data_IF_420869514069
#
_entry.id   IF_420869514069
#
_cell.length_a   1.000
_cell.length_b   1.000
_cell.length_c   1.000
_cell.angle_alpha   90.00
_cell.angle_beta   90.00
_cell.angle_gamma   90.00
#
_symmetry.space_group_name_H-M   'P 1'
#
loop_
_entity.id
_entity.type
_entity.pdbx_description
1 polymer ?
#
# COMPACT_ATOMS: atom_id res chain seq x y z
N UNK A 1 76.96 -25.94 -53.45
CA UNK A 1 75.49 -25.75 -53.41
C UNK A 1 74.73 -25.80 -52.83
N UNK A 2 74.42 -25.32 -51.56
CA UNK A 2 73.09 -25.63 -50.76
C UNK A 2 72.18 -24.54 -50.82
N UNK A 3 70.55 -25.09 -51.14
CA UNK A 3 69.57 -23.97 -51.47
C UNK A 3 68.76 -24.36 -49.84
N UNK A 4 68.92 -22.87 -49.41
CA UNK A 4 68.14 -22.43 -47.83
C UNK A 4 66.64 -22.40 -48.27
N UNK A 5 65.98 -23.18 -47.44
CA UNK A 5 64.63 -23.04 -47.43
C UNK A 5 64.16 -22.02 -46.37
N UNK A 6 63.58 -21.42 -46.75
CA UNK A 6 63.26 -19.96 -45.96
C UNK A 6 61.54 -20.57 -45.39
N UNK A 7 61.26 -20.73 -44.33
CA UNK A 7 60.01 -21.55 -43.41
C UNK A 7 59.37 -20.18 -43.49
N UNK A 8 58.39 -19.06 -44.12
CA UNK A 8 57.45 -18.24 -43.85
C UNK A 8 56.34 -18.87 -43.06
N UNK A 9 56.53 -18.54 -41.35
CA UNK A 9 55.41 -19.13 -40.20
C UNK A 9 54.54 -17.79 -40.39
N UNK A 10 53.00 -18.69 -41.09
CA UNK A 10 52.27 -17.35 -40.88
C UNK A 10 51.60 -17.38 -39.40
N UNK A 11 51.46 -16.23 -38.39
CA UNK A 11 50.90 -16.25 -37.18
C UNK A 11 49.04 -15.64 -37.70
N UNK A 12 48.16 -17.02 -37.53
CA UNK A 12 47.21 -16.77 -37.20
C UNK A 12 46.40 -16.17 -35.92
N UNK A 13 46.59 -14.44 -35.74
CA UNK A 13 46.20 -14.07 -34.83
C UNK A 13 44.47 -13.83 -34.82
N UNK A 14 44.04 -14.80 -33.76
CA UNK A 14 42.47 -15.22 -33.77
C UNK A 14 41.92 -14.12 -32.60
N UNK A 15 41.59 -12.83 -33.04
CA UNK A 15 41.12 -11.99 -32.41
C UNK A 15 39.76 -12.57 -31.82
N UNK A 16 39.79 -13.18 -30.48
CA UNK A 16 38.62 -13.10 -29.49
C UNK A 16 38.36 -12.37 -29.34
N UNK A 17 36.89 -11.15 -30.33
CA UNK A 17 36.47 -10.46 -29.80
C UNK A 17 35.33 -11.16 -28.54
N UNK A 18 35.59 -10.95 -27.81
CA UNK A 18 34.97 -11.00 -26.19
C UNK A 18 33.51 -9.89 -26.69
N UNK A 19 32.29 -10.90 -27.38
CA UNK A 19 31.18 -9.18 -26.68
C UNK A 19 31.25 -9.96 -25.17
N UNK A 20 31.18 -8.89 -24.51
CA UNK A 20 30.77 -8.71 -23.34
C UNK A 20 29.10 -8.29 -23.89
N UNK A 21 28.56 -9.15 -23.27
CA UNK A 21 26.77 -9.03 -23.54
C UNK A 21 26.68 -8.30 -21.99
N UNK A 22 26.52 -6.72 -23.11
CA UNK A 22 26.02 -5.81 -22.19
C UNK A 22 24.97 -5.91 -21.33
N UNK A 23 24.79 -6.25 -20.08
CA UNK A 23 23.69 -6.51 -18.95
C UNK A 23 22.50 -5.61 -19.45
N UNK A 24 21.23 -6.32 -20.39
CA UNK A 24 20.17 -5.49 -20.34
C UNK A 24 20.01 -4.59 -19.13
N UNK A 25 19.79 -3.02 -18.89
CA UNK A 25 19.12 -2.34 -18.20
C UNK A 25 17.72 -2.38 -17.68
N UNK A 26 17.13 -2.83 -17.21
CA UNK A 26 15.44 -2.56 -16.75
C UNK A 26 15.39 -1.22 -16.14
N UNK A 27 14.24 -0.33 -17.11
CA UNK A 27 14.02 0.90 -16.34
C UNK A 27 12.50 1.07 -15.67
N UNK A 28 12.11 0.52 -14.81
CA UNK A 28 11.00 0.46 -13.26
C UNK A 28 10.60 1.83 -13.64
N UNK A 29 9.35 2.43 -14.00
CA UNK A 29 8.48 3.73 -13.65
C UNK A 29 8.45 3.49 -11.81
N UNK A 30 8.00 4.37 -11.09
CA UNK A 30 7.76 4.25 -9.99
C UNK A 30 6.47 5.50 -10.02
N UNK A 31 5.37 5.76 -9.74
CA UNK A 31 4.11 6.32 -9.62
C UNK A 31 3.16 6.88 -8.93
N UNK A 32 3.45 6.96 -7.52
CA UNK A 32 2.41 6.77 -6.38
C UNK A 32 1.17 8.01 -6.57
N UNK A 33 0.82 8.46 -5.93
CA UNK A 33 -0.25 9.39 -5.73
C UNK A 33 0.53 10.62 -5.21
N UNK A 34 1.90 10.28 -4.18
CA UNK A 34 2.45 11.65 -4.13
C UNK A 34 4.04 10.91 -3.62
N UNK A 35 4.60 11.65 -3.88
CA UNK A 35 5.87 11.47 -3.18
C UNK A 35 6.07 11.97 -1.68
N UNK A 36 6.71 11.76 -0.73
CA UNK A 36 7.01 12.12 0.79
C UNK A 36 6.29 11.57 1.58
N UNK A 37 4.60 10.89 1.49
CA UNK A 37 3.81 10.53 2.04
C UNK A 37 4.45 9.48 2.89
N UNK A 38 4.36 9.16 4.03
CA UNK A 38 4.68 7.70 4.62
C UNK A 38 4.35 6.53 4.04
N UNK A 39 3.07 6.07 3.73
CA UNK A 39 2.91 5.21 2.88
C UNK A 39 3.88 4.88 1.41
N UNK A 40 3.81 5.70 0.83
CA UNK A 40 4.42 6.31 -0.72
C UNK A 40 6.18 5.39 -0.40
N UNK A 41 6.47 6.44 0.72
CA UNK A 41 8.38 6.38 1.05
C UNK A 41 8.37 4.56 1.44
N UNK A 42 7.41 3.75 2.22
CA UNK A 42 7.39 2.34 2.77
C UNK A 42 7.46 1.41 1.39
N UNK A 43 6.54 2.00 0.88
CA UNK A 43 6.59 1.23 -0.84
C UNK A 43 7.75 1.21 -1.51
N UNK A 44 8.04 2.63 -1.60
CA UNK A 44 9.47 2.65 -2.30
C UNK A 44 10.90 1.96 -1.47
N UNK A 45 10.67 2.19 -0.49
CA UNK A 45 12.02 1.10 0.45
C UNK A 45 11.62 0.38 0.68
N UNK A 46 10.44 -0.65 0.28
CA UNK A 46 9.77 -2.08 0.54
C UNK A 46 10.85 -2.32 -1.03
N UNK A 47 10.48 -1.70 -2.20
CA UNK A 47 11.15 -2.15 -3.66
C UNK A 47 12.58 -1.88 -4.01
N UNK A 48 13.14 -0.77 -2.88
CA UNK A 48 14.77 -1.01 -3.30
C UNK A 48 15.33 -1.83 -1.97
N UNK A 49 15.06 -2.85 -1.01
CA UNK A 49 15.46 -3.72 -1.05
C UNK A 49 15.39 -4.98 -2.05
N UNK A 50 14.98 -5.16 -2.80
CA UNK A 50 14.73 -6.17 -4.29
C UNK A 50 15.44 -5.71 -5.25
N UNK A 51 15.42 -4.14 -5.29
CA UNK A 51 15.95 -3.63 -6.88
C UNK A 51 17.33 -3.30 -6.57
N UNK A 52 18.01 -2.73 -5.15
CA UNK A 52 19.28 -3.17 -4.93
C UNK A 52 20.44 -4.01 -4.88
N UNK A 53 20.31 -5.06 -4.94
CA UNK A 53 20.21 -6.33 -5.31
C UNK A 53 20.72 -6.91 -6.83
N UNK A 54 19.90 -6.08 -7.33
CA UNK A 54 19.49 -5.96 -9.31
C UNK A 54 20.35 -4.94 -9.80
N UNK A 55 21.57 -5.06 -9.99
CA UNK A 55 22.85 -4.05 -10.57
C UNK A 55 22.07 -3.36 -12.18
N UNK A 56 21.19 -4.13 -12.86
CA UNK A 56 20.50 -4.07 -14.14
C UNK A 56 19.43 -3.14 -13.97
N UNK A 57 18.69 -2.79 -12.45
CA UNK A 57 17.53 -2.05 -12.52
C UNK A 57 17.74 -0.84 -11.85
N UNK A 58 17.00 0.27 -13.15
CA UNK A 58 16.72 1.94 -12.45
C UNK A 58 15.02 1.83 -12.16
N UNK A 59 15.24 2.73 -11.20
CA UNK A 59 13.72 3.13 -10.70
C UNK A 59 13.62 4.27 -11.20
N UNK A 60 13.08 5.10 -11.35
CA UNK A 60 12.15 6.49 -12.37
C UNK A 60 11.22 6.66 -11.23
N UNK A 61 11.62 7.42 -9.86
CA UNK A 61 10.26 7.89 -9.25
C UNK A 61 9.42 9.26 -9.99
N UNK A 62 8.47 9.32 -9.77
CA UNK A 62 7.80 10.51 -10.63
C UNK A 62 6.48 11.22 -9.21
N UNK A 63 6.40 12.32 -9.33
CA UNK A 63 5.36 12.97 -8.54
C UNK A 63 3.92 13.72 -8.94
N UNK A 64 3.02 13.30 -9.02
CA UNK A 64 1.51 13.82 -9.54
C UNK A 64 1.46 14.36 -8.73
N UNK A 65 1.74 15.03 -7.41
CA UNK A 65 1.22 15.77 -6.32
C UNK A 65 -0.40 15.59 -6.03
N UNK A 66 -1.31 14.58 -6.06
CA UNK A 66 -2.28 13.88 -5.59
C UNK A 66 -3.15 14.46 -7.13
N UNK A 67 -2.74 14.96 -8.30
CA UNK A 67 -3.58 15.32 -9.46
C UNK A 67 -3.32 13.64 -10.49
N UNK A 68 -4.56 13.04 -10.51
CA UNK A 68 -5.31 12.81 -11.38
C UNK A 68 -4.88 12.98 -13.46
N UNK A 69 -4.54 13.98 -13.10
CA UNK A 69 -4.40 14.76 -14.69
C UNK A 69 -3.12 14.41 -15.07
N UNK A 70 -2.33 15.55 -14.14
CA UNK A 70 -0.70 15.03 -13.87
C UNK A 70 -0.60 13.63 -14.15
N UNK A 71 -0.89 13.10 -13.31
CA UNK A 71 -0.59 11.44 -12.78
C UNK A 71 -0.80 10.71 -14.43
N UNK A 72 -1.97 10.67 -14.79
CA UNK A 72 -2.06 10.41 -16.56
C UNK A 72 -1.01 11.02 -17.74
N UNK A 73 -0.23 12.37 -17.46
CA UNK A 73 0.44 12.77 -18.54
C UNK A 73 1.66 11.84 -17.92
N UNK A 74 2.14 12.02 -16.46
CA UNK A 74 3.27 11.35 -15.99
C UNK A 74 3.40 9.44 -16.78
N UNK A 75 2.38 8.75 -16.57
CA UNK A 75 2.35 7.54 -17.06
C UNK A 75 2.31 8.20 -18.88
N UNK A 76 2.03 8.78 -19.61
CA UNK A 76 2.46 8.50 -20.73
C UNK A 76 3.95 9.08 -20.68
N UNK A 77 4.54 9.51 -20.12
CA UNK A 77 6.36 9.99 -20.44
C UNK A 77 6.98 8.50 -20.01
N UNK A 78 6.36 8.06 -18.76
CA UNK A 78 6.82 6.70 -18.66
C UNK A 78 6.60 5.77 -19.72
N UNK A 79 5.57 5.71 -20.37
CA UNK A 79 5.60 5.13 -21.72
C UNK A 79 6.25 4.79 -22.73
N UNK A 80 6.30 6.56 -23.14
CA UNK A 80 7.51 7.24 -23.95
C UNK A 80 8.35 6.97 -23.96
N UNK A 81 9.34 6.40 -22.66
CA UNK A 81 10.83 6.73 -22.39
C UNK A 81 10.91 5.10 -22.63
N UNK A 82 9.47 3.79 -23.15
CA UNK A 82 9.82 2.43 -22.66
C UNK A 82 10.22 2.25 -21.79
N UNK A 83 9.67 2.20 -20.33
CA UNK A 83 10.00 1.52 -19.50
C UNK A 83 9.74 0.16 -19.49
N UNK A 84 10.24 -1.19 -18.66
CA UNK A 84 9.74 -2.52 -18.85
C UNK A 84 9.02 -2.70 -17.94
N UNK A 85 8.75 -2.04 -17.36
CA UNK A 85 7.63 -1.88 -15.92
C UNK A 85 6.93 -0.88 -15.24
N UNK A 86 5.93 -0.74 -14.93
CA UNK A 86 5.30 0.78 -14.11
C UNK A 86 4.98 0.13 -12.41
N UNK A 87 5.30 0.88 -11.47
CA UNK A 87 4.46 0.36 -10.15
C UNK A 87 3.78 1.87 -10.18
N UNK A 88 2.54 1.35 -9.94
CA UNK A 88 1.49 2.28 -9.81
C UNK A 88 0.50 2.51 -8.61
N UNK A 89 0.51 3.80 -8.15
CA UNK A 89 -0.83 3.94 -7.19
C UNK A 89 -1.50 4.76 -7.96
N UNK A 90 -2.94 4.17 -8.11
CA UNK A 90 -3.47 5.15 -8.79
C UNK A 90 -4.26 6.79 -8.50
N UNK A 91 -4.36 8.00 -8.33
CA UNK A 91 -5.10 8.84 -7.73
C UNK A 91 -6.16 8.43 -8.20
N UNK A 92 -6.93 8.08 -9.10
CA UNK A 92 -8.19 7.56 -9.64
C UNK A 92 -8.41 7.02 -10.43
N UNK A 93 -8.54 5.64 -10.01
CA UNK A 93 -9.02 4.24 -10.81
C UNK A 93 -9.58 4.15 -12.41
N UNK A 94 -10.51 4.97 -12.51
CA UNK A 94 -10.93 5.04 -13.68
C UNK A 94 -9.91 6.32 -14.60
N UNK A 95 -9.85 7.10 -14.22
CA UNK A 95 -9.30 7.92 -14.64
C UNK A 95 -7.17 7.15 -15.46
N UNK A 96 -7.22 6.59 -14.51
CA UNK A 96 -5.20 5.87 -14.89
C UNK A 96 -5.90 4.81 -16.11
N UNK A 97 -7.16 4.08 -15.59
CA UNK A 97 -7.67 3.36 -16.65
C UNK A 97 -6.90 2.87 -18.37
N UNK A 98 -7.43 4.04 -18.98
CA UNK A 98 -6.78 3.89 -20.08
C UNK A 98 -5.30 4.12 -20.95
N UNK A 99 -3.94 4.74 -19.49
CA UNK A 99 -2.78 5.30 -19.77
C UNK A 99 -2.42 3.86 -19.28
N UNK A 100 -3.06 2.83 -18.44
CA UNK A 100 -2.59 1.43 -17.95
C UNK A 100 -2.77 0.65 -18.93
N UNK A 101 -3.98 0.43 -19.99
CA UNK A 101 -4.14 -0.57 -20.42
C UNK A 101 -2.94 -0.19 -21.81
N UNK A 102 -2.98 1.36 -22.25
CA UNK A 102 -1.93 1.60 -23.27
C UNK A 102 -0.63 1.10 -23.11
N UNK A 103 0.03 0.90 -21.54
CA UNK A 103 1.31 0.66 -21.62
C UNK A 103 1.38 -1.47 -21.40
N UNK A 104 0.29 -1.80 -20.71
CA UNK A 104 0.29 -3.17 -20.85
C UNK A 104 0.39 -3.45 -22.32
N UNK A 105 -0.42 -2.82 -23.49
CA UNK A 105 -0.51 -3.27 -24.47
C UNK A 105 0.81 -2.94 -25.56
N UNK A 106 1.49 -2.22 -25.22
CA UNK A 106 2.86 -1.46 -25.18
C UNK A 106 4.45 -2.73 -24.63
N UNK A 107 3.40 -3.75 -23.96
CA UNK A 107 4.24 -5.19 -23.56
C UNK A 107 5.23 -3.98 -22.06
N UNK A 108 4.73 -3.25 -21.54
CA UNK A 108 5.10 -2.95 -20.31
C UNK A 108 4.21 -3.69 -19.00
N UNK A 109 4.84 -4.07 -18.06
CA UNK A 109 4.58 -4.83 -17.49
C UNK A 109 3.35 -3.52 -15.74
N UNK A 110 2.34 -3.65 -15.59
CA UNK A 110 2.07 -2.48 -14.71
C UNK A 110 1.30 -3.81 -13.29
N UNK A 111 2.50 -2.74 -12.11
CA UNK A 111 1.72 -3.38 -11.11
C UNK A 111 0.85 -2.37 -9.68
N UNK A 112 -0.32 -2.30 -9.39
CA UNK A 112 -0.55 -1.36 -8.66
C UNK A 112 -0.09 -1.52 -7.33
N UNK A 113 -1.12 -0.75 -6.39
CA UNK A 113 -0.32 -0.83 -5.41
C UNK A 113 -1.90 -0.09 -4.52
N UNK A 114 -2.15 -0.60 -3.47
CA UNK A 114 -3.62 -0.37 -2.65
C UNK A 114 -4.92 -0.18 -3.58
N UNK A 115 -4.67 0.08 -4.40
CA UNK A 115 -6.01 -0.02 -5.57
C UNK A 115 -5.72 -0.23 -7.21
N UNK A 116 -6.60 -1.39 -7.79
CA UNK A 116 -6.22 -1.46 -8.83
C UNK A 116 -6.96 -0.39 -9.66
N UNK A 117 -6.71 -0.66 -11.27
CA UNK A 117 -7.24 0.31 -11.90
C UNK A 117 -8.54 -0.39 -12.50
N UNK A 118 -9.64 0.17 -13.12
CA UNK A 118 -10.67 -0.57 -14.09
C UNK A 118 -10.33 -1.54 -15.24
N UNK A 119 -9.03 -1.46 -15.43
CA UNK A 119 -8.56 -2.14 -16.54
C UNK A 119 -7.91 -3.14 -16.36
N UNK A 120 -7.64 -4.28 -16.99
CA UNK A 120 -6.76 -5.53 -16.60
C UNK A 120 -5.55 -5.51 -16.55
N UNK A 121 -4.54 -5.41 -15.88
CA UNK A 121 -3.13 -5.48 -15.92
C UNK A 121 -2.51 -6.56 -14.84
N UNK A 122 -1.04 -6.81 -15.20
CA UNK A 122 -0.66 -7.27 -14.70
C UNK A 122 -0.34 -8.02 -13.34
N UNK A 123 -0.30 -6.94 -12.56
CA UNK A 123 -1.05 -7.51 -11.00
C UNK A 123 -1.13 -6.62 -10.09
N UNK A 124 -2.08 -6.24 -9.20
CA UNK A 124 -2.45 -5.29 -7.79
C UNK A 124 -1.78 -5.86 -6.79
N UNK A 125 -1.28 -5.13 -5.61
CA UNK A 125 -0.90 -5.67 -3.95
C UNK A 125 -1.84 -4.86 -3.40
N UNK A 126 -2.58 -5.39 -2.51
CA UNK A 126 -3.62 -4.68 -2.15
C UNK A 126 -3.72 -5.08 -0.42
N UNK A 127 -4.07 -4.18 0.82
CA UNK A 127 -4.64 -4.72 1.65
C UNK A 127 -5.75 -5.63 1.76
N UNK A 128 -6.00 -6.75 2.37
CA UNK A 128 -7.07 -7.14 2.24
C UNK A 128 -7.85 -6.64 3.21
N UNK A 129 -8.56 -5.03 2.67
CA UNK A 129 -9.58 -4.25 3.78
C UNK A 129 -10.89 -4.54 4.35
N UNK A 130 -11.64 -5.56 3.75
CA UNK A 130 -12.83 -6.36 4.48
C UNK A 130 -12.30 -7.20 5.22
N UNK A 131 -10.95 -7.94 5.70
CA UNK A 131 -10.09 -8.75 6.90
C UNK A 131 -9.44 -7.59 7.64
N UNK A 132 -9.31 -7.01 7.37
CA UNK A 132 -9.14 -5.49 8.15
C UNK A 132 -10.08 -5.09 9.34
N UNK A 133 -11.07 -4.50 8.63
CA UNK A 133 -12.46 -4.38 9.53
C UNK A 133 -12.79 -5.58 10.21
N UNK A 134 -12.55 -6.24 9.89
CA UNK A 134 -13.15 -7.57 10.90
C UNK A 134 -12.28 -7.96 11.62
N UNK A 135 -11.14 -7.95 11.21
CA UNK A 135 -9.89 -8.27 12.80
C UNK A 135 -10.45 -6.85 13.77
N UNK A 136 -10.55 -5.89 13.25
CA UNK A 136 -10.50 -4.35 14.50
C UNK A 136 -11.91 -5.20 15.04
N UNK A 137 -13.10 -5.72 14.36
CA UNK A 137 -14.05 -5.50 14.69
C UNK A 137 -13.82 -6.75 16.31
N UNK A 138 -12.74 -7.87 15.95
CA UNK A 138 -13.36 -9.19 16.31
C UNK A 138 -12.25 -8.49 17.78
N UNK A 139 -10.90 -8.16 17.48
CA UNK A 139 -10.01 -7.51 18.77
C UNK A 139 -10.62 -6.40 19.91
N UNK A 140 -11.71 -5.27 18.77
CA UNK A 140 -12.46 -4.52 19.72
C UNK A 140 -13.40 -5.17 20.75
N UNK A 141 -14.27 -6.01 19.96
CA UNK A 141 -15.27 -6.81 20.82
C UNK A 141 -14.79 -7.40 22.08
N UNK A 142 -12.88 -8.31 21.50
CA UNK A 142 -12.61 -8.75 22.79
C UNK A 142 -12.31 -7.77 23.77
N UNK A 143 -11.69 -7.18 23.69
CA UNK A 143 -11.14 -5.81 24.19
C UNK A 143 -12.45 -5.29 25.57
N UNK A 144 -13.50 -4.83 24.93
CA UNK A 144 -14.64 -4.50 25.47
C UNK A 144 -16.09 -5.38 26.43
N UNK A 145 -15.48 -6.77 26.37
CA UNK A 145 -15.97 -8.05 26.99
C UNK A 145 -17.18 -8.58 26.21
N UNK A 146 -17.40 -8.18 24.63
CA UNK A 146 -18.35 -8.73 23.57
C UNK A 146 -19.74 -8.13 23.95
N UNK A 147 -19.52 -6.77 24.82
CA UNK A 147 -20.89 -5.65 25.06
C UNK A 147 -20.70 -4.03 25.29
N UNK A 148 -21.46 -3.31 24.63
CA UNK A 148 -21.02 -1.87 24.51
C UNK A 148 -21.88 -1.22 23.66
N UNK A 149 -21.56 0.18 23.60
CA UNK A 149 -21.58 1.07 22.24
C UNK A 149 -20.44 1.61 21.59
N UNK A 150 -20.51 1.33 20.27
CA UNK A 150 -19.43 1.98 19.44
C UNK A 150 -19.93 2.68 18.75
N UNK A 151 -19.08 3.36 17.79
CA UNK A 151 -18.79 4.43 17.00
C UNK A 151 -17.86 3.95 16.24
N UNK A 152 -18.28 4.71 14.89
CA UNK A 152 -17.46 4.62 13.49
C UNK A 152 -17.31 6.20 13.12
N UNK A 153 -16.32 5.92 12.71
CA UNK A 153 -15.80 7.28 11.68
C UNK A 153 -15.10 6.55 10.54
N UNK A 154 -16.35 7.17 9.56
CA UNK A 154 -16.38 6.61 8.04
C UNK A 154 -15.17 7.22 6.90
N UNK A 155 -15.40 6.49 6.14
CA UNK A 155 -14.38 7.52 4.59
C UNK A 155 -15.52 7.85 4.32
N UNK A 156 -15.07 9.15 3.17
CA UNK A 156 -15.76 9.53 2.32
C UNK A 156 -16.73 8.86 1.41
N UNK A 157 -17.85 9.28 0.43
CA UNK A 157 -18.68 8.19 0.16
C UNK A 157 -17.70 7.81 -1.17
N UNK A 158 -17.64 6.21 -1.73
CA UNK A 158 -17.06 5.63 -3.17
C UNK A 158 -15.30 5.68 -2.66
N UNK A 159 -14.85 5.64 -1.61
CA UNK A 159 -13.58 5.78 -0.92
C UNK A 159 -13.59 4.09 -0.69
N UNK A 160 -13.42 3.20 -1.76
CA UNK A 160 -13.79 1.67 -1.76
C UNK A 160 -13.15 0.67 -0.64
N UNK A 161 -11.50 1.37 -0.42
CA UNK A 161 -10.87 1.02 0.77
C UNK A 161 -11.44 0.72 2.25
N UNK A 162 -11.82 2.53 2.54
CA UNK A 162 -12.82 2.45 3.68
C UNK A 162 -14.43 1.90 4.21
N UNK A 163 -15.24 1.63 2.46
CA UNK A 163 -16.37 1.39 2.70
C UNK A 163 -16.27 -0.73 3.28
N UNK A 164 -14.72 -1.08 2.07
CA UNK A 164 -14.64 -2.30 2.74
C UNK A 164 -14.21 -2.32 4.52
N UNK A 165 -13.40 -1.89 5.30
CA UNK A 165 -13.17 -1.94 6.07
C UNK A 165 -14.37 -2.01 7.38
N UNK A 166 -14.84 -0.76 7.18
CA UNK A 166 -16.44 -0.45 7.94
C UNK A 166 -17.19 -1.92 7.39
N UNK A 167 -17.41 -2.14 6.35
CA UNK A 167 -18.08 -3.45 6.39
C UNK A 167 -18.15 -4.51 6.69
N UNK A 168 -16.62 -5.10 7.02
CA UNK A 168 -15.80 -5.78 7.60
C UNK A 168 -15.84 -6.13 9.00
N UNK A 169 -16.41 -4.66 9.31
CA UNK A 169 -16.09 -4.11 10.84
C UNK A 169 -17.45 -4.75 11.43
N UNK A 170 -18.17 -3.92 10.88
CA UNK A 170 -20.03 -4.54 10.91
C UNK A 170 -20.50 -6.17 10.93
N UNK A 171 -19.22 -6.78 9.76
CA UNK A 171 -19.72 -8.20 9.95
C UNK A 171 -19.06 -8.92 11.30
N UNK A 172 -18.00 -8.56 11.75
CA UNK A 172 -17.60 -9.43 12.96
C UNK A 172 -18.37 -8.52 14.24
N UNK A 173 -18.80 -7.34 14.24
CA UNK A 173 -19.37 -7.22 15.24
C UNK A 173 -20.78 -7.89 15.05
N UNK A 174 -21.88 -8.10 14.19
CA UNK A 174 -22.68 -8.77 14.34
C UNK A 174 -23.11 -10.13 14.37
N UNK A 175 -21.89 -10.42 14.24
CA UNK A 175 -21.58 -12.24 14.07
C UNK A 175 -21.04 -12.71 15.60
N UNK A 176 -19.95 -11.64 15.75
CA UNK A 176 -18.94 -12.39 17.14
C UNK A 176 -19.59 -11.83 18.37
N UNK A 177 -19.96 -11.08 18.45
CA UNK A 177 -20.41 -9.71 19.69
C UNK A 177 -21.79 -9.28 19.41
N UNK A 178 -22.99 -10.33 19.68
CA UNK A 178 -24.37 -9.06 19.13
C UNK A 178 -24.86 -8.19 20.56
N UNK A 179 -24.04 -8.48 21.90
CA UNK A 179 -24.01 -7.65 22.66
C UNK A 179 -24.07 -6.66 22.55
N UNK A 180 -22.72 -5.98 20.95
CA UNK A 180 -21.97 -4.74 20.91
C UNK A 180 -23.29 -4.05 19.71
N UNK A 181 -23.75 -2.36 19.98
CA UNK A 181 -24.01 -1.36 19.72
C UNK A 181 -23.72 -0.69 18.99
N UNK A 182 -23.65 -0.16 17.56
CA UNK A 182 -23.09 0.66 17.13
C UNK A 182 -23.90 2.15 16.91
N UNK A 183 -23.65 2.86 17.74
CA UNK A 183 -24.72 3.86 18.50
C UNK A 183 -24.56 5.03 17.78
N UNK A 184 -23.26 5.46 16.29
CA UNK A 184 -23.12 6.03 15.34
C UNK A 184 -22.02 5.87 14.37
N UNK A 185 -22.32 6.44 13.29
CA UNK A 185 -20.96 6.11 11.80
C UNK A 185 -21.25 7.74 11.51
N UNK A 186 -20.44 8.75 11.28
CA UNK A 186 -20.47 9.75 10.23
C UNK A 186 -18.40 9.91 9.38
N UNK A 187 -19.56 10.61 8.42
CA UNK A 187 -18.05 10.53 7.59
C UNK A 187 -17.28 11.84 7.56
N UNK A 188 -15.87 11.46 7.89
CA UNK A 188 -15.10 12.20 7.78
C UNK A 188 -14.24 12.90 6.63
N UNK A 189 -14.79 13.89 6.31
CA UNK A 189 -14.52 13.82 4.39
C UNK A 189 -12.67 14.22 4.40
N UNK A 190 -12.90 14.11 3.47
CA UNK A 190 -11.00 14.27 3.13
C UNK A 190 -9.66 12.93 4.10
N UNK A 191 -10.31 12.22 4.94
CA UNK A 191 -9.76 11.76 5.98
C UNK A 191 -8.97 12.42 7.05
N UNK A 192 -9.76 13.78 7.21
CA UNK A 192 -8.46 14.48 8.11
C UNK A 192 -8.73 14.34 9.26
N UNK A 193 -7.46 14.35 10.00
CA UNK A 193 -7.72 14.61 11.08
C UNK A 193 -8.59 15.46 12.01
N UNK A 194 -8.86 16.86 11.66
CA UNK A 194 -9.43 17.82 12.24
C UNK A 194 -10.86 17.43 12.22
N UNK A 195 -11.23 16.44 11.02
CA UNK A 195 -13.25 16.30 10.91
C UNK A 195 -13.09 15.08 11.73
N UNK A 196 -12.28 14.19 11.70
CA UNK A 196 -12.31 13.61 12.99
C UNK A 196 -12.69 13.71 14.43
N UNK A 197 -11.84 14.23 14.67
CA UNK A 197 -12.30 15.40 16.02
C UNK A 197 -13.23 15.80 16.19
N UNK A 198 -13.79 16.57 15.16
CA UNK A 198 -15.06 17.50 15.42
C UNK A 198 -16.65 15.96 15.43
N UNK A 199 -16.39 14.81 14.81
CA UNK A 199 -16.78 13.68 14.89
C UNK A 199 -17.08 13.13 15.94
N UNK A 200 -15.41 13.07 16.48
CA UNK A 200 -15.14 12.15 18.15
C UNK A 200 -16.37 13.09 19.14
N UNK A 201 -16.30 14.56 18.73
CA UNK A 201 -16.71 15.43 19.98
C UNK A 201 -18.10 15.51 20.21
N UNK A 202 -18.77 14.99 18.97
CA UNK A 202 -20.33 14.77 18.49
C UNK A 202 -20.31 13.35 19.11
N UNK A 203 -19.93 12.36 18.84
CA UNK A 203 -19.73 11.00 19.48
C UNK A 203 -20.36 11.19 21.21
N UNK A 204 -19.18 11.99 22.12
CA UNK A 204 -19.08 12.55 23.31
C UNK A 204 -20.24 12.99 23.37
N UNK A 205 -20.57 13.91 23.15
CA UNK A 205 -22.00 14.78 23.57
C UNK A 205 -23.16 13.78 23.59
N UNK A 206 -23.16 12.86 22.65
CA UNK A 206 -24.64 12.39 22.18
C UNK A 206 -24.53 10.88 23.16
N UNK A 207 -23.11 10.20 23.38
CA UNK A 207 -23.16 9.30 24.50
C UNK A 207 -22.48 9.24 25.68
N UNK A 208 -22.99 9.28 26.83
CA UNK A 208 -22.70 8.97 28.01
C UNK A 208 -21.85 7.72 28.20
N UNK A 209 -22.31 6.74 27.63
CA UNK A 209 -21.48 5.35 27.72
C UNK A 209 -21.22 5.23 26.01
N UNK A 210 -20.10 5.68 25.98
CA UNK A 210 -19.11 4.88 24.76
C UNK A 210 -17.96 4.20 24.99
N UNK A 211 -17.81 2.77 24.41
CA UNK A 211 -17.05 1.86 24.42
C UNK A 211 -15.58 1.55 23.42
N UNK A 212 -16.41 1.78 22.51
CA UNK A 212 -15.01 2.03 21.32
C UNK A 212 -15.22 2.84 20.41
N UNK A 213 -14.60 2.72 19.71
CA UNK A 213 -14.39 3.86 18.25
C UNK A 213 -13.48 3.04 17.10
N UNK A 214 -14.05 2.77 16.11
CA UNK A 214 -13.12 2.43 15.00
C UNK A 214 -13.06 3.59 14.01
N UNK A 215 -11.59 4.31 13.86
CA UNK A 215 -12.01 5.16 12.54
C UNK A 215 -11.55 4.44 11.53
N UNK A 216 -11.47 4.55 10.06
CA UNK A 216 -11.67 3.34 9.33
C UNK A 216 -9.93 3.67 8.75
N UNK A 217 -9.05 5.02 9.17
CA UNK A 217 -7.98 4.92 8.95
C UNK A 217 -7.47 5.45 10.35
N UNK A 218 -5.34 5.45 10.16
CA UNK A 218 -5.15 5.72 11.49
C UNK A 218 -5.19 7.37 11.82
N UNK A 219 -5.12 8.49 10.76
CA UNK A 219 -5.22 9.95 10.84
C UNK A 219 -6.86 10.19 11.75
N UNK A 220 -7.46 9.35 11.52
CA UNK A 220 -9.02 9.71 11.57
C UNK A 220 -8.78 9.16 13.81
N UNK A 221 -8.19 8.11 13.68
CA UNK A 221 -7.78 7.39 15.00
C UNK A 221 -7.37 8.13 15.90
N UNK A 222 -6.23 9.14 15.34
CA UNK A 222 -5.61 9.81 16.11
C UNK A 222 -6.62 11.32 16.56
N UNK A 223 -7.10 11.20 15.20
CA UNK A 223 -8.27 12.76 15.73
C UNK A 223 -9.17 12.15 16.37
N UNK A 224 -10.14 11.16 16.68
CA UNK A 224 -10.88 10.80 17.73
C UNK A 224 -9.81 10.29 19.11
N UNK A 225 -8.93 9.99 19.42
CA UNK A 225 -8.01 10.35 20.47
C UNK A 225 -7.55 11.40 21.19
N UNK A 226 -7.72 12.24 20.57
CA UNK A 226 -7.50 14.03 20.75
C UNK A 226 -8.67 14.42 21.38
N UNK A 227 -9.79 14.20 20.71
CA UNK A 227 -10.96 14.52 21.43
C UNK A 227 -11.09 13.63 22.48
N UNK A 228 -11.01 12.31 22.58
CA UNK A 228 -11.37 11.59 24.43
C UNK A 228 -10.48 12.02 24.85
N UNK A 229 -9.04 12.85 25.11
CA UNK A 229 -8.41 12.78 25.97
C UNK A 229 -8.31 13.99 26.63
N UNK A 230 -8.94 15.15 25.53
CA UNK A 230 -9.49 16.62 25.58
C UNK A 230 -10.90 16.26 26.74
N UNK A 231 -11.93 15.42 26.66
CA UNK A 231 -12.72 15.31 27.19
C UNK A 231 -12.34 14.45 28.76
N UNK A 232 -11.37 13.67 28.46
CA UNK A 232 -10.84 13.04 29.93
C UNK A 232 -11.83 11.66 29.95
N UNK A 233 -11.82 11.48 28.51
CA UNK A 233 -12.50 10.01 28.66
C UNK A 233 -11.83 8.88 28.02
N UNK A 234 -10.49 9.26 27.42
CA UNK A 234 -9.73 8.30 26.75
C UNK A 234 -9.53 7.08 27.52
N UNK A 235 -9.18 6.80 29.02
CA UNK A 235 -9.51 5.80 28.98
C UNK A 235 -10.42 4.87 29.21
N UNK A 236 -11.75 4.91 29.11
CA UNK A 236 -12.79 4.46 28.93
C UNK A 236 -12.90 3.66 27.42
N UNK A 237 -12.31 4.64 26.20
CA UNK A 237 -13.00 4.34 25.33
C UNK A 237 -11.98 3.62 24.71
N UNK A 238 -11.99 2.29 23.35
CA UNK A 238 -11.54 1.86 22.75
C UNK A 238 -11.28 2.34 21.15
N UNK A 239 -10.13 3.22 21.19
CA UNK A 239 -10.23 3.52 19.79
C UNK A 239 -9.13 2.62 19.08
N UNK A 240 -9.69 2.34 17.51
CA UNK A 240 -8.73 1.76 17.07
C UNK A 240 -8.80 2.58 15.42
N UNK A 241 -7.50 2.32 14.60
CA UNK A 241 -7.32 2.56 13.11
C UNK A 241 -7.48 1.45 12.15
N UNK A 242 -7.25 1.64 10.94
CA UNK A 242 -5.99 1.22 9.84
C UNK A 242 -5.42 1.58 9.41
N UNK A 243 -4.09 1.06 9.30
CA UNK A 243 -2.88 1.11 7.81
C UNK A 243 -1.61 0.97 9.30
N UNK A 244 -1.68 1.49 10.43
CA UNK A 244 -0.29 1.32 11.49
C UNK A 244 0.89 2.46 11.05
N UNK A 245 0.35 3.53 10.39
CA UNK A 245 1.28 4.82 10.34
C UNK A 245 2.09 4.61 11.88
N UNK A 246 3.72 5.12 11.42
CA UNK A 246 4.50 4.96 12.72
C UNK A 246 4.14 5.61 13.88
N UNK A 247 3.15 7.33 13.71
CA UNK A 247 2.40 7.79 14.92
C UNK A 247 1.72 7.04 15.90
N UNK A 248 0.95 6.40 15.33
CA UNK A 248 -0.10 5.87 15.96
C UNK A 248 0.11 4.29 16.08
N UNK A 249 1.49 3.63 15.67
CA UNK A 249 1.99 2.66 16.53
C UNK A 249 2.69 2.99 17.64
N UNK A 250 3.31 4.12 17.75
CA UNK A 250 3.51 5.12 19.20
C UNK A 250 3.07 5.61 20.21
N UNK A 251 1.31 5.88 19.70
CA UNK A 251 0.54 6.29 20.74
C UNK A 251 -0.37 4.75 20.86
N UNK A 252 0.10 3.25 20.32
CA UNK A 252 -0.34 2.25 21.01
C UNK A 252 0.56 1.75 21.81
N UNK A 253 1.53 1.49 21.56
CA UNK A 253 2.92 1.88 22.71
C UNK A 253 2.48 2.50 23.89
N UNK A 254 2.42 3.28 24.09
CA UNK A 254 2.13 4.52 25.04
C UNK A 254 0.25 4.19 25.63
N UNK A 255 -0.53 3.52 25.33
CA UNK A 255 -1.45 2.76 25.62
C UNK A 255 -2.41 4.03 24.99
N UNK A 256 -2.46 4.92 24.60
CA UNK A 256 -3.32 5.82 24.08
C UNK A 256 -4.58 5.65 23.07
N UNK A 257 -3.82 4.63 22.08
CA UNK A 257 -4.73 3.95 21.09
C UNK A 257 -4.82 2.59 21.23
N UNK A 258 -5.88 2.31 20.84
CA UNK A 258 -6.16 0.62 21.55
C UNK A 258 -4.99 -0.43 20.63
N UNK A 259 -5.70 -0.29 19.40
CA UNK A 259 -4.86 -0.98 18.11
C UNK A 259 -5.12 -0.60 16.95
N UNK A 260 -4.48 -1.34 15.76
CA UNK A 260 -4.69 -0.66 13.90
C UNK A 260 -4.69 -1.85 13.48
N UNK A 261 -4.84 -2.23 12.60
CA UNK A 261 -5.04 -3.21 11.67
C UNK A 261 -4.15 -3.01 11.19
N UNK A 262 -2.79 -3.09 11.02
CA UNK A 262 -1.41 -2.53 10.16
C UNK A 262 -1.67 -3.06 8.86
N UNK A 263 -0.96 -2.10 8.20
CA UNK A 263 -0.82 -2.37 6.68
C UNK A 263 0.82 -2.39 6.63
N UNK A 264 1.65 -3.58 5.88
CA UNK A 264 3.12 -3.71 5.94
C UNK A 264 2.84 -2.77 4.40
N UNK A 265 3.39 -1.84 4.95
CA UNK A 265 3.87 -1.48 3.14
C UNK A 265 4.85 -1.19 2.73
N UNK A 266 5.79 -1.70 3.20
CA UNK A 266 7.35 -2.70 3.36
C UNK A 266 7.05 -4.00 2.16
N UNK A 267 6.01 -4.74 2.72
CA UNK A 267 6.27 -5.77 1.94
C UNK A 267 5.23 -5.41 0.94
N UNK A 268 4.11 -4.99 1.00
CA UNK A 268 3.40 -5.01 -0.42
C UNK A 268 4.87 -4.18 -1.49
N UNK A 269 5.62 -2.97 -1.00
CA UNK A 269 6.48 -2.87 -2.42
C UNK A 269 7.49 -4.10 -2.43
N UNK A 270 8.02 -4.79 -1.80
CA UNK A 270 8.91 -5.93 -1.15
C UNK A 270 7.90 -7.10 -2.75
N UNK A 271 7.01 -7.31 -2.33
CA UNK A 271 5.89 -8.21 -3.57
C UNK A 271 6.18 -7.34 -4.48
N UNK A 272 5.84 -6.12 -4.57
CA UNK A 272 5.54 -5.44 -6.22
C UNK A 272 6.90 -5.64 -7.25
N UNK A 273 7.86 -5.34 -6.46
CA UNK A 273 9.05 -5.70 -6.69
C UNK A 273 9.34 -6.95 -7.60
N UNK A 274 9.17 -7.97 -6.79
CA UNK A 274 9.49 -9.72 -6.56
C UNK A 274 8.68 -9.88 -8.46
N UNK A 275 7.04 -9.30 -8.18
CA UNK A 275 6.39 -9.47 -9.22
C UNK A 275 6.97 -8.70 -10.28
N UNK A 276 7.33 -7.91 -10.61
CA UNK A 276 8.08 -7.12 -11.52
C UNK A 276 9.14 -7.81 -12.00
N UNK A 277 10.45 -8.15 -11.19
CA UNK A 277 11.61 -8.78 -11.56
C UNK A 277 10.58 -10.31 -12.58
N UNK A 278 9.92 -11.17 -11.52
CA UNK A 278 9.54 -12.29 -12.51
C UNK A 278 8.69 -12.17 -13.47
N UNK A 279 8.05 -11.18 -14.10
CA UNK A 279 7.34 -11.08 -15.54
C UNK A 279 8.29 -10.26 -15.96
N UNK A 280 9.56 -9.88 -15.77
CA UNK A 280 10.34 -8.91 -16.83
C UNK A 280 11.70 -10.49 -17.09
N UNK A 281 11.75 -11.39 -16.30
CA UNK A 281 12.14 -12.67 -16.51
C UNK A 281 11.40 -13.75 -17.43
N UNK A 282 10.31 -13.35 -17.69
CA UNK A 282 9.53 -14.05 -19.01
C UNK A 282 9.91 -13.35 -19.99
N UNK A 283 10.30 -12.43 -20.14
CA UNK A 283 10.26 -11.67 -21.41
C UNK A 283 9.15 -10.61 -21.57
N UNK A 284 8.74 -9.37 -22.32
CA UNK A 284 7.82 -8.87 -22.54
C UNK A 284 6.33 -9.22 -22.81
N UNK A 285 5.51 -8.57 -22.17
CA UNK A 285 3.97 -9.38 -23.28
C UNK A 285 3.55 -9.58 -23.86
N UNK A 286 3.10 -10.71 -24.72
CA UNK A 286 2.72 -11.09 -26.05
C UNK A 286 0.86 -10.05 -26.40
N UNK A 287 0.84 -10.29 -24.79
CA UNK A 287 -0.52 -9.92 -24.92
C UNK A 287 -0.88 -8.98 -23.92
N UNK A 288 -2.21 -8.10 -24.01
CA UNK A 288 -2.89 -7.44 -22.03
C UNK A 288 -3.26 -8.77 -21.48
N UNK A 289 -3.28 -9.15 -20.05
CA UNK A 289 -3.79 -9.80 -19.24
C UNK A 289 -5.32 -9.86 -19.63
N UNK A 290 -5.75 -10.89 -19.50
CA UNK A 290 -7.41 -11.30 -19.81
C UNK A 290 -7.84 -10.40 -18.07
N UNK A 291 -7.26 -10.63 -17.09
CA UNK A 291 -7.31 -10.48 -15.82
C UNK A 291 -6.54 -9.84 -14.86
N UNK A 292 -7.00 -8.90 -13.59
CA UNK A 292 -5.54 -8.26 -12.83
C UNK A 292 -5.18 -9.18 -11.78
N UNK A 293 -4.48 -10.16 -11.56
CA UNK A 293 -3.78 -10.52 -10.19
C UNK A 293 -4.02 -10.00 -9.10
N UNK A 294 -5.35 -9.82 -8.33
CA UNK A 294 -5.23 -9.39 -7.08
C UNK A 294 -4.50 -10.17 -5.95
N UNK A 295 -3.60 -9.96 -5.52
CA UNK A 295 -2.79 -10.17 -4.51
C UNK A 295 -3.08 -9.56 -2.72
N UNK A 296 -3.58 -9.87 -2.02
CA UNK A 296 -3.77 -9.38 -0.77
C UNK A 296 -3.12 -9.80 0.19
N UNK A 297 -2.53 -8.96 1.09
CA UNK A 297 -1.58 -9.10 2.09
C UNK A 297 -2.41 -9.17 3.14
N UNK A 298 -2.53 -10.08 4.25
CA UNK A 298 -3.54 -10.04 5.50
C UNK A 298 -2.61 -8.90 6.33
N UNK A 299 -3.65 -7.69 6.91
CA UNK A 299 -3.81 -7.36 8.21
C UNK A 299 -3.36 -7.78 9.19
N UNK A 300 -2.10 -7.40 10.09
CA UNK A 300 -2.34 -8.00 11.47
C UNK A 300 -2.45 -6.81 12.42
N UNK A 301 -3.43 -7.67 13.64
CA UNK A 301 -3.91 -6.55 14.42
C UNK A 301 -2.25 -5.73 15.57
N UNK A 302 -2.10 -4.64 15.20
CA UNK A 302 -0.75 -3.89 16.33
C UNK A 302 -1.44 -3.54 17.34
N UNK A 303 -1.85 -3.83 18.75
CA UNK A 303 -1.79 -3.95 19.85
C UNK A 303 -0.56 -3.46 20.55
N UNK A 304 -0.83 -2.98 22.15
CA UNK A 304 0.39 -2.85 22.91
C UNK A 304 1.60 -4.02 23.45
N UNK A 305 0.39 -5.27 23.10
CA UNK A 305 1.59 -6.97 23.58
C UNK A 305 1.96 -7.10 22.21
N UNK A 306 1.71 -6.81 21.02
CA UNK A 306 2.09 -7.36 19.54
C UNK A 306 2.58 -6.17 18.77
N UNK A 307 2.48 -4.83 18.90
CA UNK A 307 3.07 -3.99 18.08
C UNK A 307 4.88 -4.01 18.08
N UNK A 308 5.06 -4.93 18.99
CA UNK A 308 6.82 -4.86 18.92
C UNK A 308 7.35 -5.38 17.70
N UNK A 309 6.38 -7.07 17.77
CA UNK A 309 6.33 -7.38 16.28
C UNK A 309 6.92 -7.08 15.20
N UNK A 310 6.35 -5.38 14.93
CA UNK A 310 6.65 -4.89 13.71
C UNK A 310 7.59 -4.07 13.68
N UNK A 311 9.14 -5.13 12.86
CA UNK A 311 10.06 -4.46 12.67
C UNK A 311 10.25 -2.99 12.53
N UNK A 312 11.32 -1.82 13.39
CA UNK A 312 11.52 -1.05 13.73
C UNK A 312 11.30 -0.23 11.88
N UNK A 313 12.29 -0.93 11.40
CA UNK A 313 12.39 -0.57 9.33
C UNK A 313 10.99 -0.65 9.04
N UNK A 314 9.98 -1.19 9.28
CA UNK A 314 8.85 -1.64 8.53
C UNK A 314 7.99 -0.69 9.34
N UNK A 315 8.13 0.14 10.27
CA UNK A 315 6.94 1.44 10.54
C UNK A 315 7.57 2.28 9.90
N UNK A 316 6.44 3.13 9.29
CA UNK A 316 6.13 4.22 8.54
C UNK A 316 5.63 5.05 8.66
#
# INVERSE_FOLDING_TARGET
MAKSKILALTLCAVAALSLSAQSKTFKIGYLPTSIGQPNTNAWQAGMMRVFSKEPTVKLVALDPQLSAQTQVGMMDDLISQRCDAIVLQPVDAAALSGSVRRAESEGIYVVTLNTATLQPHTASVQMADIAAGYLVGEEMGKQIHGRGNVAIIESPPGATLGVNREKGFREAVAKLYPGITIVGAQVAEGWKKENAITIMNSFLQANSELDGVFAVNDNMAEGAMIAAESAGRLAQIKIWGANGQKSTLDLIEQGKIAGTAYNNCFAQGELAAKIVMDSLAKGRLASIPATTDIIQIKPFAAMKDTVSQIPQQDRW
#
